data_IF_580285490690
#
_entry.id   IF_580285490690
#
_cell.length_a   1.000
_cell.length_b   1.000
_cell.length_c   1.000
_cell.angle_alpha   90.00
_cell.angle_beta   90.00
_cell.angle_gamma   90.00
#
_symmetry.space_group_name_H-M   'P 1'
#
loop_
_entity.id
_entity.type
_entity.pdbx_description
1 polymer ?
#
# COMPACT_ATOMS: atom_id res chain seq x y z
N UNK A 1 -0.62 15.15 -17.48
CA UNK A 1 -1.79 14.32 -16.95
C UNK A 1 -2.56 13.74 -18.75
N UNK A 2 -1.93 12.69 -18.71
CA UNK A 2 -2.24 11.85 -20.11
C UNK A 2 -3.66 11.73 -20.14
N UNK A 3 -3.91 11.94 -20.91
CA UNK A 3 -5.67 11.70 -21.02
C UNK A 3 -5.83 10.26 -21.28
N UNK A 4 -7.22 9.78 -20.66
CA UNK A 4 -7.24 8.39 -20.86
C UNK A 4 -7.69 8.00 -22.31
N UNK A 5 -6.86 6.87 -22.82
CA UNK A 5 -7.40 6.51 -24.67
C UNK A 5 -8.98 5.82 -24.18
N UNK A 6 -9.42 6.04 -25.34
CA UNK A 6 -10.86 5.89 -25.82
C UNK A 6 -10.82 4.12 -25.94
N UNK A 7 -10.08 3.79 -26.39
CA UNK A 7 -10.13 2.17 -26.37
C UNK A 7 -8.22 1.39 -26.08
N UNK A 8 -8.24 0.64 -25.80
CA UNK A 8 -7.15 -0.30 -25.60
C UNK A 8 -5.82 -0.31 -27.02
N UNK A 9 -5.26 0.03 -27.30
CA UNK A 9 -4.14 -0.38 -28.13
C UNK A 9 -3.80 -1.54 -28.48
N UNK A 10 -3.97 -2.50 -27.76
CA UNK A 10 -3.56 -3.83 -27.57
C UNK A 10 -4.34 -4.83 -28.13
N UNK A 11 -6.03 -4.22 -28.13
CA UNK A 11 -6.85 -5.38 -28.01
C UNK A 11 -8.34 -4.84 -28.67
N UNK A 12 -8.19 -3.29 -28.79
CA UNK A 12 -9.42 -2.42 -29.60
C UNK A 12 -10.82 -2.50 -28.56
N UNK A 13 -10.36 -2.75 -27.01
CA UNK A 13 -11.47 -2.96 -25.98
C UNK A 13 -11.81 -1.67 -25.47
N UNK A 14 -13.29 -1.00 -25.62
CA UNK A 14 -13.57 0.08 -25.23
C UNK A 14 -14.02 0.08 -23.67
N UNK A 15 -13.71 -0.86 -23.21
CA UNK A 15 -14.04 -1.56 -21.67
C UNK A 15 -12.56 -1.27 -21.07
N UNK A 16 -12.19 0.03 -20.81
CA UNK A 16 -11.13 0.64 -19.84
C UNK A 16 -11.62 1.03 -18.36
N UNK A 17 -11.00 0.15 -17.60
CA UNK A 17 -11.35 0.63 -16.45
C UNK A 17 -10.41 0.97 -15.63
N UNK A 18 -10.18 2.11 -14.78
CA UNK A 18 -9.07 2.09 -14.33
C UNK A 18 -9.04 1.40 -13.21
N UNK A 19 -7.64 0.31 -13.08
CA UNK A 19 -7.36 -0.24 -11.57
C UNK A 19 -7.09 0.51 -10.50
N UNK A 20 -7.77 0.66 -9.85
CA UNK A 20 -7.05 1.51 -8.28
C UNK A 20 -8.08 2.80 -8.19
N UNK A 21 -8.44 2.72 -6.99
CA UNK A 21 -8.99 3.88 -6.52
C UNK A 21 -7.96 5.01 -6.15
N UNK A 22 -7.63 6.04 -6.72
CA UNK A 22 -6.44 7.16 -6.16
C UNK A 22 -7.17 7.90 -4.75
N UNK A 23 -6.65 8.70 -4.01
CA UNK A 23 -7.51 9.27 -2.73
C UNK A 23 -8.26 10.09 -3.07
N UNK A 24 -8.24 10.56 -4.37
CA UNK A 24 -8.94 11.82 -4.92
C UNK A 24 -10.48 11.34 -5.33
N UNK A 25 -10.06 10.20 -5.90
CA UNK A 25 -11.60 9.37 -6.03
C UNK A 25 -12.47 8.61 -4.60
N UNK A 26 -11.85 8.26 -3.97
CA UNK A 26 -12.28 8.01 -2.34
C UNK A 26 -12.80 9.14 -1.81
N UNK A 27 -12.04 10.41 -2.01
CA UNK A 27 -12.48 12.01 -1.32
C UNK A 27 -13.84 12.04 -2.06
N UNK A 28 -14.02 11.95 -3.50
CA UNK A 28 -15.20 12.48 -3.78
C UNK A 28 -16.22 11.53 -3.43
N UNK A 29 -16.31 10.19 -3.65
CA UNK A 29 -17.30 9.42 -3.32
C UNK A 29 -17.51 8.92 -2.13
N UNK A 30 -16.50 9.53 -0.86
CA UNK A 30 -16.71 9.74 0.39
C UNK A 30 -17.60 11.13 0.60
N UNK A 31 -17.26 12.29 0.15
CA UNK A 31 -18.40 13.65 0.52
C UNK A 31 -19.38 13.32 -0.43
N UNK A 32 -19.66 12.48 -1.22
CA UNK A 32 -20.86 11.83 -1.77
C UNK A 32 -22.27 11.13 -1.15
N UNK A 33 -21.72 10.11 -0.16
CA UNK A 33 -21.78 9.25 0.55
C UNK A 33 -22.57 9.75 2.09
N UNK A 34 -21.06 10.80 2.36
CA UNK A 34 -21.24 11.71 3.45
C UNK A 34 -21.51 13.28 3.68
N UNK A 35 -22.76 13.83 3.16
CA UNK A 35 -22.40 15.08 2.48
C UNK A 35 -22.12 16.44 3.41
N UNK A 36 -22.34 15.68 5.08
CA UNK A 36 -22.43 16.72 6.08
C UNK A 36 -20.89 16.34 6.60
N UNK A 37 -20.34 15.51 6.63
CA UNK A 37 -19.05 15.15 7.47
C UNK A 37 -17.78 15.89 6.24
N UNK A 38 -16.84 16.59 7.07
CA UNK A 38 -15.47 17.02 6.40
C UNK A 38 -14.70 15.80 6.65
N UNK A 39 -14.59 15.70 5.12
CA UNK A 39 -13.29 14.98 4.26
C UNK A 39 -12.24 15.87 4.48
N UNK A 40 -10.64 15.39 4.76
CA UNK A 40 -9.61 15.73 3.93
C UNK A 40 -8.77 14.61 3.61
N UNK A 41 -7.81 14.93 2.79
CA UNK A 41 -6.85 14.01 1.93
C UNK A 41 -5.42 14.83 2.16
N UNK A 42 -4.83 13.60 2.27
CA UNK A 42 -3.63 12.98 2.71
C UNK A 42 -2.82 12.75 1.43
N UNK A 43 -1.97 13.02 0.82
CA UNK A 43 -1.52 12.25 -0.63
C UNK A 43 -0.25 13.45 -0.75
N UNK A 44 0.50 12.49 -1.70
CA UNK A 44 1.81 13.35 -2.25
C UNK A 44 1.29 15.03 -2.71
N UNK A 45 0.60 15.14 -3.34
CA UNK A 45 -0.28 16.09 -4.25
C UNK A 45 -0.33 17.29 -2.95
N UNK A 46 -1.29 16.82 -2.06
CA UNK A 46 -1.75 17.17 -0.54
C UNK A 46 -0.53 18.13 0.07
N UNK A 47 0.24 16.98 0.47
CA UNK A 47 1.41 17.38 0.94
C UNK A 47 2.52 18.72 0.69
N UNK A 48 2.61 18.95 -0.82
CA UNK A 48 4.24 19.66 -1.39
C UNK A 48 4.10 20.49 -0.66
N UNK A 49 3.35 21.22 -0.38
CA UNK A 49 4.17 22.53 0.49
C UNK A 49 4.58 22.23 2.06
N UNK A 50 5.83 23.13 2.46
CA UNK A 50 6.62 23.07 3.37
C UNK A 50 5.80 22.64 4.79
N UNK A 51 4.59 22.89 4.69
CA UNK A 51 3.86 22.78 6.05
C UNK A 51 1.99 22.19 5.56
N UNK A 52 2.24 21.79 4.45
CA UNK A 52 0.79 20.91 4.08
C UNK A 52 0.49 19.49 4.63
N UNK A 53 1.89 18.78 5.25
CA UNK A 53 1.47 17.73 6.12
C UNK A 53 0.91 18.54 7.49
N UNK A 54 2.17 18.71 8.13
CA UNK A 54 1.31 18.97 9.56
C UNK A 54 0.02 20.11 9.68
N UNK A 55 -0.21 20.71 8.51
CA UNK A 55 -1.46 21.81 8.68
C UNK A 55 -2.83 20.34 8.67
N UNK A 56 -2.63 19.36 7.58
CA UNK A 56 -4.01 18.41 7.46
C UNK A 56 -4.23 17.26 9.18
N UNK A 57 -2.22 17.28 9.57
CA UNK A 57 -2.59 16.38 10.95
C UNK A 57 -3.49 16.89 12.11
N UNK A 58 -2.67 18.18 11.68
CA UNK A 58 -3.34 18.96 12.83
C UNK A 58 -4.64 19.92 12.61
N UNK A 59 -5.30 19.68 12.05
CA UNK A 59 -6.55 19.91 11.00
C UNK A 59 -7.57 18.46 12.19
N UNK A 60 -6.88 17.04 11.75
CA UNK A 60 -7.59 16.13 11.70
C UNK A 60 -7.65 15.76 13.50
N UNK A 61 -6.35 16.25 14.03
CA UNK A 61 -6.04 16.45 15.61
C UNK A 61 -7.49 17.15 16.14
N UNK A 62 -7.47 18.22 16.38
CA UNK A 62 -8.45 19.55 16.49
C UNK A 62 -10.00 19.10 16.17
N UNK A 63 -9.74 18.23 15.52
CA UNK A 63 -11.67 17.53 14.64
C UNK A 63 -11.86 18.73 13.96
N UNK A 64 -11.24 19.41 13.18
CA UNK A 64 -11.66 20.06 12.57
C UNK A 64 -12.03 19.28 10.94
N UNK A 65 -11.70 17.92 10.84
CA UNK A 65 -11.81 16.84 9.88
C UNK A 65 -12.80 15.74 10.69
N UNK A 66 -13.38 14.92 10.23
CA UNK A 66 -14.22 13.83 10.30
C UNK A 66 -13.53 12.55 9.98
N UNK A 67 -12.99 12.57 8.33
CA UNK A 67 -12.71 11.59 7.79
C UNK A 67 -11.65 12.23 7.16
N UNK A 68 -10.62 11.35 7.44
CA UNK A 68 -9.12 11.21 6.71
C UNK A 68 -8.17 10.33 5.59
N UNK A 69 -8.85 10.63 4.85
CA UNK A 69 -7.87 9.70 3.50
C UNK A 69 -6.52 9.97 3.12
N UNK A 70 -6.11 8.97 2.63
CA UNK A 70 -4.88 8.83 2.78
C UNK A 70 -3.99 7.76 2.44
N UNK A 71 -2.79 7.49 1.75
CA UNK A 71 -1.93 6.46 1.21
C UNK A 71 -1.07 6.34 2.49
N UNK A 72 -0.06 5.18 2.53
CA UNK A 72 0.51 4.69 3.14
C UNK A 72 1.41 5.83 4.22
N UNK A 73 1.37 6.90 4.26
CA UNK A 73 1.79 8.40 4.71
C UNK A 73 1.33 8.08 6.08
N UNK A 74 -0.40 8.37 6.02
CA UNK A 74 -0.92 7.80 7.20
C UNK A 74 -0.47 6.51 8.32
N UNK A 75 0.23 5.49 7.56
CA UNK A 75 0.53 4.52 8.64
C UNK A 75 2.31 5.11 9.14
N UNK A 76 2.90 6.19 8.80
CA UNK A 76 3.78 6.60 9.70
C UNK A 76 3.83 7.33 10.62
N UNK A 77 3.77 7.18 11.47
CA UNK A 77 4.56 8.34 12.73
C UNK A 77 3.68 9.28 13.07
N UNK A 78 2.25 9.09 13.01
CA UNK A 78 0.84 9.87 13.59
C UNK A 78 0.60 9.45 14.52
N UNK A 79 0.30 9.81 15.81
CA UNK A 79 -0.54 9.57 16.71
C UNK A 79 -1.54 10.55 17.07
N UNK A 80 -2.93 9.71 16.78
CA UNK A 80 -4.45 10.22 16.65
C UNK A 80 -4.84 9.97 17.98
N UNK A 81 -5.56 10.36 19.20
CA UNK A 81 -5.58 10.09 20.40
C UNK A 81 -7.63 9.58 19.98
N UNK A 82 -8.24 10.10 18.58
CA UNK A 82 -9.62 10.24 19.03
C UNK A 82 -10.19 9.32 17.25
N UNK A 83 -9.53 8.19 17.11
CA UNK A 83 -10.06 7.64 15.56
C UNK A 83 -10.63 6.21 16.59
N UNK A 84 -11.93 6.09 16.07
CA UNK A 84 -12.61 5.14 16.55
C UNK A 84 -12.83 4.30 15.37
N UNK A 85 -12.60 4.81 13.87
CA UNK A 85 -12.58 3.46 13.27
C UNK A 85 -11.43 3.62 11.95
N UNK A 86 -10.58 2.71 11.68
CA UNK A 86 -9.57 2.80 10.74
C UNK A 86 -10.11 1.84 9.55
N UNK A 87 -10.27 2.17 8.07
CA UNK A 87 -10.39 1.47 7.01
C UNK A 87 -9.28 1.16 6.39
N UNK A 88 -8.76 -0.19 5.48
CA UNK A 88 -7.68 -0.36 5.08
C UNK A 88 -8.29 -1.02 4.11
N UNK A 89 -8.35 -0.41 2.83
CA UNK A 89 -8.90 -0.52 1.49
C UNK A 89 -7.87 -1.28 0.33
N UNK A 90 -8.48 -2.55 -0.05
CA UNK A 90 -7.86 -3.10 -1.08
C UNK A 90 -6.14 -3.56 -0.78
N UNK A 91 -6.26 -4.29 0.23
CA UNK A 91 -5.54 -5.08 1.20
C UNK A 91 -4.43 -5.82 0.31
N UNK A 92 -5.27 -6.41 -0.54
CA UNK A 92 -4.51 -7.02 -1.99
C UNK A 92 -3.33 -6.66 -2.48
N UNK A 93 -3.48 -5.33 -3.04
CA UNK A 93 -2.38 -4.84 -3.33
C UNK A 93 -0.58 -4.69 -2.91
N UNK A 94 -1.01 -4.84 -1.79
CA UNK A 94 -0.06 -4.83 -0.94
C UNK A 94 0.58 -6.36 -0.93
N UNK A 95 -0.34 -7.24 -0.63
CA UNK A 95 0.28 -8.59 -0.66
C UNK A 95 0.66 -9.37 -1.37
N UNK A 96 0.36 -8.90 -2.68
CA UNK A 96 0.80 -9.22 -4.20
C UNK A 96 1.75 -8.15 -4.81
N UNK A 97 2.09 -7.58 -4.18
CA UNK A 97 2.93 -6.67 -4.68
C UNK A 97 4.19 -7.42 -4.89
N UNK A 98 4.95 -7.80 -6.23
CA UNK A 98 5.69 -8.56 -6.51
C UNK A 98 7.23 -8.20 -6.08
N UNK A 99 7.70 -8.86 -4.59
CA UNK A 99 8.51 -8.52 -3.75
C UNK A 99 8.43 -9.63 -2.36
N UNK A 100 9.82 -9.91 -2.57
CA UNK A 100 9.74 -11.05 -1.05
C UNK A 100 9.31 -10.95 0.06
N UNK A 101 9.35 -9.75 0.87
CA UNK A 101 8.95 -8.79 1.38
C UNK A 101 7.39 -8.35 1.67
N UNK A 102 6.75 -8.99 0.66
CA UNK A 102 4.97 -7.92 0.55
C UNK A 102 4.28 -8.63 1.77
N UNK A 103 4.63 -9.43 2.03
CA UNK A 103 3.63 -10.54 3.09
C UNK A 103 3.60 -9.35 4.74
N UNK A 104 5.71 -9.98 4.73
CA UNK A 104 5.69 -8.70 5.81
C UNK A 104 5.28 -7.29 6.19
N UNK A 105 6.03 -6.87 5.12
CA UNK A 105 5.29 -5.29 5.11
C UNK A 105 3.70 -5.10 4.97
N UNK A 106 2.94 -5.53 4.40
CA UNK A 106 1.21 -5.92 4.10
C UNK A 106 1.19 -5.67 5.95
N UNK A 107 1.93 -6.72 7.04
CA UNK A 107 1.32 -7.47 8.16
C UNK A 107 1.81 -6.04 8.95
N UNK A 108 3.35 -5.90 9.07
CA UNK A 108 3.48 -4.34 9.37
C UNK A 108 2.93 -3.00 9.07
N UNK A 109 2.21 -2.92 8.28
CA UNK A 109 1.69 -1.74 7.60
C UNK A 109 -0.01 -1.85 8.27
N UNK A 110 -0.59 -2.47 8.14
CA UNK A 110 -1.83 -3.03 8.37
C UNK A 110 -2.06 -3.23 9.96
N UNK A 111 -0.82 -3.56 10.79
CA UNK A 111 -0.65 -3.88 12.20
C UNK A 111 -0.40 -2.56 12.91
N UNK A 112 0.32 -1.25 11.77
CA UNK A 112 0.35 0.00 12.36
C UNK A 112 -0.38 0.90 12.33
N UNK A 113 -1.36 0.71 11.24
CA UNK A 113 -2.34 1.34 10.88
C UNK A 113 -3.66 1.15 11.99
N UNK A 114 -3.73 -0.21 12.39
CA UNK A 114 -4.66 -0.84 13.01
C UNK A 114 -4.26 -0.34 14.70
N UNK A 115 -3.43 -0.20 15.26
CA UNK A 115 -3.07 0.20 16.01
C UNK A 115 -3.25 1.64 16.78
N UNK A 116 -3.71 2.40 15.29
CA UNK A 116 -4.19 3.23 15.66
C UNK A 116 -6.13 3.83 15.61
N UNK A 117 -6.50 2.80 15.88
CA UNK A 117 -7.79 2.80 16.33
C UNK A 117 -7.77 2.46 17.59
N UNK A 118 -8.65 3.30 18.42
CA UNK A 118 -9.25 2.71 20.10
C UNK A 118 -8.37 3.20 21.13
N UNK A 119 -7.50 4.27 20.84
CA UNK A 119 -6.46 4.97 22.29
C UNK A 119 -7.49 5.85 22.93
N UNK A 120 -7.76 5.91 22.56
CA UNK A 120 -9.30 6.78 23.69
C UNK A 120 -10.19 5.58 24.82
N UNK A 121 -10.57 5.89 25.25
CA UNK A 121 -11.94 4.99 26.76
C UNK A 121 -12.52 4.38 25.20
N UNK A 122 -12.92 4.29 24.30
CA UNK A 122 -13.67 3.69 23.58
C UNK A 122 -12.78 2.44 22.73
N UNK A 123 -13.38 1.30 22.55
CA UNK A 123 -12.73 0.60 21.44
C UNK A 123 -12.35 0.98 20.24
N UNK A 124 -11.75 1.04 19.36
CA UNK A 124 -11.61 1.32 18.33
C UNK A 124 -11.91 -0.06 17.17
N UNK A 125 -12.41 0.64 16.33
CA UNK A 125 -13.27 -1.01 15.03
C UNK A 125 -11.91 -0.62 13.64
N UNK A 126 -11.45 -2.12 13.39
CA UNK A 126 -10.34 -2.11 11.96
C UNK A 126 -11.49 -2.56 11.24
N UNK A 127 -11.17 -2.46 9.94
CA UNK A 127 -11.92 -2.61 8.52
C UNK A 127 -10.93 -2.97 7.89
N UNK A 128 -10.42 -4.19 7.15
CA UNK A 128 -9.64 -4.69 6.35
C UNK A 128 -10.31 -4.96 5.30
N UNK A 129 -10.31 -4.64 3.83
CA UNK A 129 -11.02 -4.93 2.53
C UNK A 129 -10.19 -5.74 2.15
N UNK A 130 -10.70 -7.08 1.79
CA UNK A 130 -9.75 -8.09 0.64
C UNK A 130 -10.36 -9.16 0.49
N UNK A 131 -10.04 -9.60 -1.16
CA UNK A 131 -10.65 -10.71 -1.60
C UNK A 131 -10.63 -11.97 -1.47
N UNK A 132 -9.60 -12.36 -0.52
CA UNK A 132 -9.08 -13.59 0.48
C UNK A 132 -9.30 -13.08 1.89
N UNK A 133 -9.93 -13.02 2.73
CA UNK A 133 -10.41 -12.78 3.82
C UNK A 133 -9.01 -14.28 4.86
N UNK A 134 -9.60 -15.15 4.52
CA UNK A 134 -8.44 -16.18 5.10
C UNK A 134 -7.28 -15.98 4.97
N UNK A 135 -6.83 -15.37 3.65
CA UNK A 135 -5.04 -15.38 3.67
C UNK A 135 -4.25 -15.05 5.31
N UNK A 136 -3.40 -15.97 4.78
CA UNK A 136 -2.31 -16.17 6.21
C UNK A 136 -2.49 -14.87 6.89
N UNK A 137 -1.69 -13.71 6.18
CA UNK A 137 -1.02 -12.52 6.34
C UNK A 137 -2.56 -11.67 6.80
N UNK A 138 -3.51 -12.18 6.43
CA UNK A 138 -4.46 -11.20 7.15
C UNK A 138 -5.05 -11.86 8.43
N UNK A 139 -4.94 -13.13 8.59
CA UNK A 139 -5.41 -13.89 9.84
C UNK A 139 -4.50 -13.25 10.81
N UNK A 140 -2.97 -13.38 10.64
CA UNK A 140 -2.47 -13.24 11.76
C UNK A 140 -2.09 -11.86 11.84
N UNK A 141 -2.56 -10.25 11.05
CA UNK A 141 -2.36 -9.20 11.55
C UNK A 141 -3.87 -9.28 12.36
N UNK A 142 -5.21 -9.40 12.18
CA UNK A 142 -6.13 -9.91 12.94
C UNK A 142 -6.28 -10.32 14.19
N UNK A 143 -5.14 -11.40 14.52
CA UNK A 143 -4.58 -12.30 15.89
C UNK A 143 -3.74 -11.26 16.41
N UNK A 144 -3.25 -10.55 15.73
CA UNK A 144 -1.71 -9.53 16.07
C UNK A 144 -0.34 -10.70 16.14
N UNK A 145 -0.26 -11.85 15.22
CA UNK A 145 0.67 -12.56 15.64
C UNK A 145 1.65 -12.47 14.72
N UNK A 146 2.36 -11.80 15.05
CA UNK A 146 3.66 -11.61 15.02
C UNK A 146 4.95 -12.28 14.87
N UNK A 147 4.54 -13.40 16.07
CA UNK A 147 5.66 -14.71 16.02
C UNK A 147 5.14 -15.62 15.03
N UNK A 148 3.83 -16.48 14.28
CA UNK A 148 3.49 -16.89 13.15
C UNK A 148 4.17 -16.28 12.06
N UNK A 149 3.61 -14.93 11.93
CA UNK A 149 3.98 -14.06 10.11
C UNK A 149 5.94 -14.47 10.07
N UNK A 150 6.80 -13.73 11.66
CA UNK A 150 7.92 -14.41 11.74
C UNK A 150 8.61 -15.35 11.39
N UNK A 151 7.64 -16.55 11.92
CA UNK A 151 8.27 -18.24 11.35
C UNK A 151 7.95 -18.34 9.78
N UNK A 152 6.92 -18.25 9.46
CA UNK A 152 6.46 -18.49 8.04
C UNK A 152 7.53 -17.63 7.05
N UNK A 153 7.41 -16.65 7.45
CA UNK A 153 8.51 -15.75 6.47
C UNK A 153 9.32 -15.61 6.29
N UNK A 154 10.53 -16.57 7.74
CA UNK A 154 11.94 -17.05 7.91
C UNK A 154 11.72 -18.38 7.06
N UNK A 155 10.76 -19.30 7.27
CA UNK A 155 10.87 -20.85 6.40
C UNK A 155 10.41 -20.51 5.17
N UNK A 156 9.77 -19.49 4.33
CA UNK A 156 9.74 -18.95 2.86
C UNK A 156 11.04 -18.74 2.48
N UNK A 157 11.86 -17.71 3.39
CA UNK A 157 12.65 -17.44 2.60
C UNK A 157 14.31 -18.40 2.52
N UNK A 158 14.24 -19.47 3.47
CA UNK A 158 15.10 -20.24 3.41
C UNK A 158 15.09 -21.46 2.13
N UNK A 159 13.27 -21.68 1.96
CA UNK A 159 13.17 -22.43 0.58
C UNK A 159 13.56 -21.61 -0.72
N UNK A 160 13.10 -20.60 -0.68
CA UNK A 160 13.13 -19.67 -1.79
C UNK A 160 13.90 -18.85 -2.39
N UNK A 161 15.40 -19.10 -1.11
CA UNK A 161 16.58 -18.49 -1.39
C UNK A 161 16.70 -17.27 -0.90
N UNK A 162 15.81 -16.61 -0.53
CA UNK A 162 16.09 -15.22 0.02
C UNK A 162 16.89 -15.11 1.37
N UNK A 163 17.20 -13.39 1.70
CA UNK A 163 17.61 -12.95 2.95
C UNK A 163 17.18 -13.45 3.89
N UNK A 164 17.74 -14.10 4.96
CA UNK A 164 19.11 -13.37 5.51
C UNK A 164 19.77 -14.83 5.22
N UNK A 165 19.00 -15.30 4.60
CA UNK A 165 19.82 -16.95 4.43
C UNK A 165 20.58 -16.78 2.93
N UNK A 166 20.18 -16.05 2.21
CA UNK A 166 20.85 -16.08 0.89
C UNK A 166 20.77 -14.28 0.40
N UNK A 167 21.75 -14.18 -0.08
CA UNK A 167 22.63 -12.55 -0.66
C UNK A 167 21.98 -12.55 -2.40
N UNK A 168 21.05 -11.49 -2.49
CA UNK A 168 20.53 -11.08 -3.41
C UNK A 168 21.45 -10.10 -4.08
N UNK A 169 21.52 -10.09 -5.42
CA UNK A 169 21.73 -8.80 -6.18
C UNK A 169 21.19 -8.23 -6.94
N UNK A 170 20.36 -7.23 -7.24
CA UNK A 170 19.45 -6.82 -7.83
C UNK A 170 20.28 -5.46 -9.03
N UNK A 171 19.92 -6.30 -10.24
CA UNK A 171 20.60 -5.50 -11.17
C UNK A 171 19.52 -4.77 -12.33
N UNK A 172 19.73 -3.63 -11.96
CA UNK A 172 18.57 -3.17 -13.37
C UNK A 172 19.16 -2.17 -14.32
N UNK A 173 18.77 -2.96 -15.56
CA UNK A 173 19.24 -1.86 -16.37
C UNK A 173 18.02 -1.17 -17.16
N UNK A 174 18.41 0.53 -17.91
CA UNK A 174 16.90 0.63 -18.12
C UNK A 174 17.72 1.79 -19.26
N UNK A 175 16.53 1.18 -20.71
CA UNK A 175 17.20 2.13 -21.87
C UNK A 175 15.56 2.68 -22.42
N UNK A 176 15.99 3.52 -23.30
CA UNK A 176 14.38 4.24 -23.70
C UNK A 176 14.62 2.67 -25.20
N UNK A 177 15.52 2.64 -25.88
CA UNK A 177 15.55 1.48 -27.12
C UNK A 177 15.26 0.15 -26.86
N UNK A 178 13.75 -0.73 -26.75
CA UNK A 178 13.62 -2.08 -26.22
C UNK A 178 14.68 -3.29 -26.91
N UNK A 179 15.52 -2.71 -27.89
CA UNK A 179 16.48 -3.79 -28.47
C UNK A 179 17.67 -3.90 -27.90
N UNK A 180 18.01 -2.65 -27.75
CA UNK A 180 19.27 -2.37 -27.15
C UNK A 180 19.28 -2.51 -25.44
N UNK A 181 18.30 -2.69 -24.90
CA UNK A 181 17.88 -3.13 -23.60
C UNK A 181 18.09 -4.51 -23.85
N UNK A 182 17.25 -4.95 -24.70
CA UNK A 182 17.01 -6.79 -24.59
C UNK A 182 18.29 -7.54 -24.90
N UNK A 183 19.34 -6.93 -25.84
CA UNK A 183 20.60 -7.40 -26.27
C UNK A 183 21.59 -7.01 -24.80
N UNK A 184 21.51 -6.04 -24.41
CA UNK A 184 22.94 -5.83 -23.19
C UNK A 184 22.10 -6.59 -21.75
N UNK A 185 20.97 -6.81 -21.70
CA UNK A 185 20.18 -7.53 -20.90
C UNK A 185 20.83 -9.15 -20.76
N UNK A 186 20.80 -9.61 -22.39
CA UNK A 186 21.01 -10.87 -22.69
C UNK A 186 22.54 -10.82 -22.58
N UNK A 187 23.57 -10.25 -23.35
CA UNK A 187 25.07 -10.06 -23.18
C UNK A 187 25.29 -10.37 -21.42
N UNK A 188 24.70 -9.46 -20.39
CA UNK A 188 24.94 -9.88 -18.91
C UNK A 188 24.50 -11.01 -18.55
N UNK A 189 23.01 -10.98 -18.80
CA UNK A 189 22.79 -12.71 -18.13
C UNK A 189 23.79 -13.79 -18.45
N UNK A 190 24.39 -14.04 -19.53
CA UNK A 190 25.05 -15.06 -20.12
C UNK A 190 25.94 -15.43 -19.23
N UNK A 191 27.05 -14.90 -19.27
CA UNK A 191 28.28 -15.27 -17.60
C UNK A 191 27.56 -15.14 -16.58
N UNK A 192 26.53 -14.81 -15.87
CA UNK A 192 25.58 -14.58 -14.66
C UNK A 192 25.07 -16.31 -14.32
N UNK A 193 25.19 -17.05 -15.61
CA UNK A 193 24.40 -18.27 -15.21
C UNK A 193 25.58 -19.45 -14.93
N UNK A 194 26.63 -19.21 -15.35
CA UNK A 194 27.79 -19.95 -15.36
C UNK A 194 28.61 -19.99 -13.76
N UNK A 195 28.05 -18.68 -12.93
CA UNK A 195 28.75 -18.46 -11.77
C UNK A 195 27.66 -19.50 -10.21
#
# INVERSE_FOLDING_TARGET
TMAKPKHCQACSSVDLTTKGFGTEQIEQELISIFPNSKIGRMDQDTTRGKFGFEKIIDSFKNREMDILVGTQMLAKGLDFDNVSLVGIMNADNMLYHPDFRAFERSFQMMTQVAGRAGRSEKQGKVIIQTYNPNHNTIQQVTNNDYLGMYTEQLYDRQIYKYPPYFRIIKLTLKQRDFDKLKDGSMWLYRPLIHI
#
